data_IF_467996550410
#
_entry.id   IF_467996550410
#
_cell.length_a   1.000
_cell.length_b   1.000
_cell.length_c   1.000
_cell.angle_alpha   90.00
_cell.angle_beta   90.00
_cell.angle_gamma   90.00
#
_symmetry.space_group_name_H-M   'P 1'
#
loop_
_entity.id
_entity.type
_entity.pdbx_description
1 polymer ?
#
# COMPACT_ATOMS: atom_id res chain seq x y z
N UNK A 1 -18.78 15.14 -13.60
CA UNK A 1 -18.69 14.86 -12.40
C UNK A 1 -19.26 15.81 -11.65
N UNK A 2 -20.74 15.64 -10.72
CA UNK A 2 -21.44 16.83 -9.79
C UNK A 2 -20.23 16.37 -8.54
N UNK A 3 -20.37 17.54 -7.42
CA UNK A 3 -19.57 17.28 -6.59
C UNK A 3 -19.74 16.45 -5.38
N UNK A 4 -21.18 15.98 -5.51
CA UNK A 4 -21.38 14.88 -4.49
C UNK A 4 -20.89 13.60 -5.39
N UNK A 5 -20.97 13.46 -6.34
CA UNK A 5 -20.16 11.78 -6.76
C UNK A 5 -18.84 11.66 -6.44
N UNK A 6 -18.23 12.76 -6.76
CA UNK A 6 -16.66 13.01 -6.08
C UNK A 6 -16.54 12.55 -4.64
N UNK A 7 -16.96 13.29 -3.99
CA UNK A 7 -17.06 12.64 -2.63
C UNK A 7 -17.62 11.48 -2.33
N UNK A 8 -18.44 10.52 -2.36
CA UNK A 8 -18.75 8.68 -2.72
C UNK A 8 -17.32 8.17 -3.12
N UNK A 9 -17.13 8.77 -4.41
CA UNK A 9 -15.73 7.93 -4.98
C UNK A 9 -15.04 8.09 -3.36
N UNK A 10 -14.48 8.99 -3.53
CA UNK A 10 -13.68 9.15 -2.23
C UNK A 10 -13.87 8.41 -1.19
N UNK A 11 -14.98 8.45 -0.30
CA UNK A 11 -15.15 7.88 0.76
C UNK A 11 -14.69 6.42 0.06
N UNK A 12 -15.41 5.28 -0.62
CA UNK A 12 -15.67 4.10 -1.79
C UNK A 12 -14.02 3.92 -1.82
N UNK A 13 -13.19 4.74 -2.43
CA UNK A 13 -11.99 4.43 -2.61
C UNK A 13 -11.13 4.08 -1.33
N UNK A 14 -11.08 5.36 -0.32
CA UNK A 14 -10.37 5.63 0.46
C UNK A 14 -10.68 4.68 1.39
N UNK A 15 -12.21 4.19 2.10
CA UNK A 15 -12.60 3.33 3.09
C UNK A 15 -11.06 2.09 2.80
N UNK A 16 -10.82 1.44 2.11
CA UNK A 16 -10.07 0.13 1.62
C UNK A 16 -9.06 0.41 2.45
N UNK A 17 -8.42 1.37 2.37
CA UNK A 17 -6.96 2.06 2.61
C UNK A 17 -6.67 2.28 3.84
N UNK A 18 -7.79 2.96 4.47
CA UNK A 18 -8.14 3.18 6.07
C UNK A 18 -8.40 1.97 6.78
N UNK A 19 -9.02 0.83 6.47
CA UNK A 19 -8.69 -0.36 6.62
C UNK A 19 -7.73 -1.23 6.74
N UNK A 20 -6.94 -1.13 5.41
CA UNK A 20 -5.72 -1.55 5.82
C UNK A 20 -4.53 -1.29 6.60
N UNK A 21 -4.53 -0.44 6.70
CA UNK A 21 -3.78 0.70 7.58
C UNK A 21 -4.04 -0.03 8.97
N UNK A 22 -5.31 0.00 9.12
CA UNK A 22 -6.08 -0.53 10.97
C UNK A 22 -5.22 -1.84 10.90
N UNK A 23 -5.11 -3.06 9.83
CA UNK A 23 -4.54 -4.12 9.78
C UNK A 23 -3.15 -4.40 9.75
N UNK A 24 -2.30 -3.04 9.44
CA UNK A 24 -1.28 -3.17 9.20
C UNK A 24 -0.42 -2.74 10.58
N UNK A 25 -1.08 -1.59 10.85
CA UNK A 25 -0.99 -1.48 12.69
C UNK A 25 -1.39 -2.41 14.05
N UNK A 26 -2.38 -2.99 13.70
CA UNK A 26 -2.88 -4.51 14.34
C UNK A 26 -2.04 -5.39 14.40
N UNK A 27 -1.50 -5.92 13.46
CA UNK A 27 -0.49 -6.83 13.20
C UNK A 27 1.08 -6.38 13.16
N UNK A 28 1.37 -5.23 13.22
CA UNK A 28 3.17 -5.04 13.67
C UNK A 28 2.70 -4.53 14.90
N UNK A 29 2.09 -4.26 15.69
CA UNK A 29 1.73 -3.86 17.33
C UNK A 29 1.27 -4.82 18.11
N UNK A 30 1.76 -6.17 17.55
CA UNK A 30 1.84 -7.20 18.26
C UNK A 30 3.23 -7.10 19.25
N UNK A 31 3.04 -7.71 20.43
CA UNK A 31 3.89 -7.58 20.92
C UNK A 31 5.05 -8.94 20.57
N UNK A 32 6.35 -8.79 20.85
CA UNK A 32 7.79 -9.93 20.91
C UNK A 32 7.25 -11.36 21.59
N UNK A 33 6.89 -12.20 21.08
CA UNK A 33 6.82 -13.44 21.74
C UNK A 33 4.91 -13.40 22.25
N UNK A 34 4.14 -12.59 21.50
CA UNK A 34 2.75 -12.43 22.04
C UNK A 34 1.99 -14.45 21.24
N UNK A 35 0.99 -14.75 21.85
CA UNK A 35 0.66 -15.73 21.80
C UNK A 35 0.00 -15.66 20.43
N UNK A 36 -0.43 -14.29 19.77
CA UNK A 36 -0.76 -14.34 18.51
C UNK A 36 0.19 -14.66 17.64
N UNK A 37 1.64 -14.24 17.65
CA UNK A 37 2.14 -14.64 17.07
C UNK A 37 2.86 -15.89 16.71
N UNK A 38 2.73 -16.64 18.20
CA UNK A 38 3.23 -18.01 18.45
C UNK A 38 2.20 -18.61 17.49
N UNK A 39 1.05 -18.92 17.35
CA UNK A 39 0.05 -19.08 16.93
C UNK A 39 -0.38 -19.17 15.26
N UNK A 40 0.01 -17.80 14.79
CA UNK A 40 -0.21 -17.40 13.40
C UNK A 40 1.19 -16.95 13.18
N UNK A 41 2.41 -18.13 12.60
CA UNK A 41 3.95 -17.14 12.21
C UNK A 41 3.57 -17.17 10.94
N UNK A 42 3.76 -15.40 10.84
CA UNK A 42 3.76 -14.88 9.45
C UNK A 42 5.15 -14.35 9.65
N UNK A 43 5.95 -14.95 8.29
CA UNK A 43 7.43 -14.75 8.53
C UNK A 43 7.75 -12.45 8.32
N UNK A 44 8.15 -12.84 9.50
CA UNK A 44 8.33 -11.46 9.49
C UNK A 44 8.29 -10.25 8.63
N UNK A 45 9.06 -10.75 7.98
CA UNK A 45 10.01 -9.57 6.56
C UNK A 45 9.48 -10.01 5.71
N UNK A 46 8.41 -11.09 5.52
CA UNK A 46 7.57 -11.27 4.12
C UNK A 46 5.99 -10.12 4.64
N UNK A 47 6.13 -10.05 6.07
CA UNK A 47 4.52 -9.44 6.33
C UNK A 47 4.52 -7.84 6.23
N UNK A 48 5.82 -7.58 6.36
CA UNK A 48 6.19 -6.18 5.85
C UNK A 48 6.17 -5.98 4.49
N UNK A 49 7.20 -6.63 3.56
CA UNK A 49 6.92 -6.96 2.11
C UNK A 49 5.41 -6.65 1.65
N UNK A 50 4.30 -7.68 1.80
CA UNK A 50 3.38 -7.67 1.59
C UNK A 50 2.77 -6.76 2.05
N UNK A 51 2.27 -6.60 3.05
CA UNK A 51 1.67 -5.32 3.79
C UNK A 51 2.03 -3.91 2.69
N UNK A 52 3.11 -3.66 2.90
CA UNK A 52 3.22 -2.11 2.18
C UNK A 52 3.31 -2.35 0.58
N UNK A 53 3.42 -3.39 0.29
CA UNK A 53 3.09 -3.68 -1.33
C UNK A 53 1.78 -3.50 -1.78
N UNK A 54 0.21 -4.03 -0.60
CA UNK A 54 -0.54 -4.04 -0.72
C UNK A 54 -1.15 -2.24 0.04
N UNK A 55 -0.58 -1.68 0.72
CA UNK A 55 -0.65 -0.45 0.85
C UNK A 55 -0.96 0.10 0.00
N UNK A 56 0.51 0.07 -1.26
CA UNK A 56 1.14 1.13 -2.47
C UNK A 56 0.24 0.91 -3.41
N UNK A 57 -0.92 -0.21 -3.49
CA UNK A 57 -2.07 -0.76 -4.63
C UNK A 57 -2.96 0.15 -4.16
N UNK A 58 -3.49 -0.38 -2.83
CA UNK A 58 -4.77 0.42 -2.41
C UNK A 58 -4.91 2.06 -2.73
N UNK A 59 -3.69 2.62 -2.27
CA UNK A 59 -3.31 3.74 -2.03
C UNK A 59 -3.29 4.62 -3.41
N UNK A 60 -2.93 3.81 -4.61
CA UNK A 60 -2.72 4.20 -6.42
C UNK A 60 -4.01 4.28 -6.48
N UNK A 61 -4.68 3.46 -6.11
CA UNK A 61 -6.52 2.93 -6.68
C UNK A 61 -7.36 4.11 -6.51
N UNK A 62 -6.81 4.40 -5.24
CA UNK A 62 -7.70 5.14 -4.37
C UNK A 62 -7.45 6.69 -5.21
N UNK A 63 -5.95 7.03 -4.94
CA UNK A 63 -5.58 8.78 -5.63
C UNK A 63 -6.01 8.36 -7.27
N UNK A 64 -6.31 7.69 -7.93
CA UNK A 64 -6.21 7.48 -9.66
C UNK A 64 -7.89 7.60 -9.84
N UNK A 65 -8.82 7.12 -9.00
CA UNK A 65 -10.07 6.76 -9.19
C UNK A 65 -10.80 8.29 -8.57
N UNK A 66 -10.15 8.78 -7.74
CA UNK A 66 -10.63 10.75 -7.21
C UNK A 66 -9.99 11.51 -7.69
N UNK A 67 -8.52 11.65 -7.72
CA UNK A 67 -7.85 12.52 -8.97
C UNK A 67 -8.32 12.80 -10.28
N UNK A 68 -8.63 13.98 -11.08
CA UNK A 68 -8.72 14.67 -12.23
C UNK A 68 -8.33 13.89 -13.63
N UNK A 69 -6.84 13.71 -13.10
CA UNK A 69 -5.99 13.37 -13.91
C UNK A 69 -5.61 12.30 -13.76
N UNK A 70 -5.50 11.00 -14.48
CA UNK A 70 -4.41 9.97 -14.17
C UNK A 70 -3.17 9.82 -14.93
N UNK A 71 -2.57 9.40 -14.27
CA UNK A 71 -0.84 9.63 -14.99
C UNK A 71 0.21 8.78 -13.81
N UNK A 72 1.58 8.50 -14.31
CA UNK A 72 2.31 7.80 -13.90
C UNK A 72 2.63 8.70 -12.18
N UNK A 73 2.43 9.87 -12.15
CA UNK A 73 2.86 10.43 -10.88
C UNK A 73 2.12 10.49 -10.09
N UNK A 74 0.83 9.63 -10.17
CA UNK A 74 0.17 8.87 -8.85
C UNK A 74 0.25 7.90 -8.65
N UNK A 75 1.56 7.05 -9.20
CA UNK A 75 2.42 5.61 -8.72
C UNK A 75 3.36 6.71 -7.61
N UNK A 76 3.87 8.14 -8.23
CA UNK A 76 5.45 7.97 -6.86
C UNK A 76 4.55 8.76 -5.66
N UNK A 77 3.06 9.58 -6.07
CA UNK A 77 2.35 9.89 -4.87
C UNK A 77 2.02 9.20 -4.21
N UNK A 78 1.85 7.80 -4.53
CA UNK A 78 1.33 6.97 -3.82
C UNK A 78 2.41 6.45 -2.51
N UNK A 79 3.51 5.79 -3.83
CA UNK A 79 4.72 5.16 -2.81
C UNK A 79 5.47 6.25 -1.95
N UNK A 80 5.68 7.71 -1.91
CA UNK A 80 5.36 8.57 -0.85
C UNK A 80 5.24 8.46 -0.04
N UNK A 81 3.90 8.19 -0.01
CA UNK A 81 2.58 8.12 1.21
C UNK A 81 2.62 6.88 2.01
N UNK A 82 3.18 5.67 1.46
CA UNK A 82 3.55 4.49 1.94
C UNK A 82 4.58 4.29 2.74
N UNK A 83 5.63 5.27 1.87
CA UNK A 83 6.84 5.25 2.76
C UNK A 83 6.69 5.73 3.83
N UNK A 84 5.87 6.97 3.58
CA UNK A 84 5.61 7.93 4.82
C UNK A 84 4.73 7.33 6.08
N UNK A 85 3.74 6.30 5.72
CA UNK A 85 3.13 5.34 6.52
C UNK A 85 4.36 4.58 7.22
N UNK A 86 5.20 4.03 6.43
CA UNK A 86 6.22 2.92 7.28
C UNK A 86 7.25 3.74 8.07
N UNK A 87 7.40 4.72 8.20
CA UNK A 87 8.17 5.42 8.97
C UNK A 87 7.49 5.62 10.09
N UNK A 88 5.63 6.40 9.93
CA UNK A 88 4.73 6.43 11.27
C UNK A 88 4.49 4.89 11.74
N UNK A 89 4.34 3.59 11.08
CA UNK A 89 4.35 2.37 11.52
C UNK A 89 5.14 1.89 12.38
N UNK A 90 6.71 2.32 12.32
CA UNK A 90 7.73 2.28 13.05
C UNK A 90 8.40 2.90 14.44
N UNK A 91 7.46 3.66 14.29
CA UNK A 91 7.44 4.86 15.26
C UNK A 91 6.49 4.31 16.15
N UNK A 92 5.12 4.08 15.47
CA UNK A 92 4.27 3.75 16.47
C UNK A 92 4.99 2.41 17.09
N UNK A 93 5.28 1.36 16.74
CA UNK A 93 5.78 -0.17 17.63
C UNK A 93 6.85 0.85 18.42
N UNK A 94 7.30 1.72 18.45
CA UNK A 94 8.28 2.35 19.69
C UNK A 94 7.56 2.53 20.88
N UNK A 95 6.51 2.70 20.59
CA UNK A 95 5.28 3.21 21.93
C UNK A 95 4.51 1.45 22.12
N UNK A 96 5.11 0.25 21.64
CA UNK A 96 4.41 -1.31 21.89
C UNK A 96 5.56 -1.75 22.67
N UNK A 97 5.18 -2.37 24.05
CA UNK A 97 6.04 -2.77 25.54
C UNK A 97 6.65 -3.87 24.17
N UNK A 98 8.01 -3.79 24.55
CA UNK A 98 8.66 -5.19 24.00
C UNK A 98 9.09 -5.31 22.23
N UNK A 99 8.62 -4.09 21.86
CA UNK A 99 9.22 -3.35 20.42
C UNK A 99 9.98 -2.42 20.39
N UNK A 100 10.91 -2.38 19.38
CA UNK A 100 11.65 -1.58 19.25
C UNK A 100 11.59 -0.77 17.68
N UNK A 101 11.48 0.47 17.22
CA UNK A 101 11.82 0.60 15.69
C UNK A 101 12.80 0.62 15.40
N UNK A 102 12.94 -0.25 13.56
CA UNK A 102 13.78 -0.64 12.85
C UNK A 102 14.09 0.19 11.89
N UNK A 103 15.34 1.00 11.62
CA UNK A 103 14.95 1.75 10.06
C UNK A 103 15.06 0.45 9.30
N UNK A 104 15.67 -0.62 9.20
CA UNK A 104 15.91 -1.84 8.53
C UNK A 104 13.89 -2.55 7.90
N UNK A 105 13.39 -2.04 8.89
CA UNK A 105 12.01 -2.29 8.76
C UNK A 105 11.57 -1.18 7.88
N UNK A 106 11.82 -0.04 7.71
CA UNK A 106 11.07 1.18 6.97
C UNK A 106 11.87 0.63 5.80
N UNK A 107 13.15 0.39 5.91
CA UNK A 107 13.83 -0.21 4.18
C UNK A 107 12.83 -1.15 3.64
N UNK A 108 12.85 -2.29 4.25
CA UNK A 108 12.23 -3.42 3.79
C UNK A 108 10.11 -3.11 3.39
N UNK A 109 9.91 -2.16 4.46
CA UNK A 109 8.67 -1.88 3.76
C UNK A 109 8.46 -1.13 2.42
N UNK A 110 9.47 -0.09 2.56
CA UNK A 110 9.86 0.48 1.06
C UNK A 110 10.02 -0.38 -0.37
N UNK A 111 10.62 -1.06 0.21
CA UNK A 111 10.69 -2.26 -0.57
C UNK A 111 9.17 -3.32 -1.34
N UNK A 112 8.86 -3.27 -0.29
CA UNK A 112 7.63 -3.78 -0.23
C UNK A 112 6.64 -2.83 -1.28
N UNK A 113 6.51 -1.67 -0.92
CA UNK A 113 5.82 0.24 -1.46
C UNK A 113 6.32 -0.12 -2.83
N UNK A 114 7.65 -0.10 -3.56
CA UNK A 114 8.60 -0.80 -4.85
C UNK A 114 7.42 -1.38 -5.43
N UNK A 115 7.73 -2.70 -5.28
CA UNK A 115 6.96 -3.83 -5.26
C UNK A 115 6.10 -3.58 -6.19
N UNK A 116 5.08 -3.31 -4.90
CA UNK A 116 3.65 -2.49 -5.76
C UNK A 116 3.71 -1.79 -6.70
N UNK A 117 4.59 -0.81 -6.48
CA UNK A 117 4.81 -0.06 -7.69
C UNK A 117 4.89 -0.49 -9.23
N UNK A 118 5.92 -1.37 -9.19
CA UNK A 118 6.49 -1.97 -10.00
C UNK A 118 5.33 -3.12 -10.73
N UNK A 119 4.24 -3.69 -9.76
CA UNK A 119 3.42 -4.38 -10.19
C UNK A 119 2.54 -4.07 -10.90
N UNK A 120 2.01 -2.31 -9.85
CA UNK A 120 1.07 -1.78 -11.62
C UNK A 120 1.70 -0.94 -12.58
N UNK A 121 3.09 -1.38 -12.52
CA UNK A 121 3.52 -0.19 -13.97
C UNK A 121 3.36 -1.39 -14.97
N UNK A 122 3.74 -2.72 -14.60
CA UNK A 122 3.92 -3.71 -15.59
C UNK A 122 2.61 -4.12 -15.72
N UNK A 123 1.28 -4.22 -15.14
CA UNK A 123 -0.08 -4.42 -15.62
C UNK A 123 -0.54 -2.98 -16.18
N UNK A 124 -0.58 -2.45 -16.31
CA UNK A 124 -0.69 -1.05 -16.86
C UNK A 124 0.13 -1.04 -18.60
N UNK A 125 1.14 -1.72 -18.29
CA UNK A 125 1.80 -1.47 -19.31
C UNK A 125 1.11 -2.32 -20.51
N UNK A 126 1.13 -3.71 -19.79
CA UNK A 126 0.73 -5.09 -20.50
C UNK A 126 -0.45 -4.84 -21.05
N UNK A 127 -1.34 -4.03 -20.33
CA UNK A 127 -3.24 -3.23 -20.70
C UNK A 127 -2.84 -2.47 -22.38
N UNK A 128 -2.15 -1.50 -21.78
CA UNK A 128 -1.75 -0.99 -23.06
C UNK A 128 -1.65 -1.49 -23.95
N UNK A 129 -0.48 -2.73 -24.15
CA UNK A 129 0.13 -3.28 -25.41
C UNK A 129 -1.58 -4.05 -25.96
N UNK A 130 -1.86 -4.60 -24.94
CA UNK A 130 -2.89 -5.42 -26.12
C UNK A 130 -4.36 -4.31 -26.12
N UNK A 131 -4.55 -3.44 -26.02
CA UNK A 131 -4.91 -2.63 -26.75
C UNK A 131 -4.74 -1.91 -28.35
N UNK A 132 -3.28 -1.74 -27.97
CA UNK A 132 -2.83 -1.38 -29.75
C UNK A 132 -3.04 -2.33 -30.33
N UNK A 133 -2.37 -3.80 -29.92
CA UNK A 133 -2.49 -4.93 -30.79
C UNK A 133 -3.75 -4.87 -31.64
N UNK A 134 -5.13 -4.64 -30.62
CA UNK A 134 -6.19 -5.27 -31.05
C UNK A 134 -6.78 -4.10 -31.65
N UNK A 135 -6.49 -3.14 -32.07
CA UNK A 135 -6.25 -1.71 -32.74
C UNK A 135 -5.79 -1.82 -33.96
N UNK A 136 -4.74 -2.32 -34.39
CA UNK A 136 -3.83 -2.89 -35.31
C UNK A 136 -4.27 -4.23 -36.33
N UNK A 137 -5.20 -4.90 -35.37
CA UNK A 137 -6.10 -6.20 -36.24
C UNK A 137 -7.31 -6.22 -36.71
N UNK A 138 -7.76 -4.51 -37.05
CA UNK A 138 -9.05 -3.80 -37.24
C UNK A 138 -8.66 -3.19 -38.35
#
# INVERSE_FOLDING_TARGET
MLPSEKMVDFIKYYIPVLIYIGIILFLSGQQSGSFFLDYFPVPLKLGHLIGYAGLQILMYRAINKTLVSVNNLNMIKAFIFTVGFAIIDETYQTFVPTRSGSVVDVIIDSVGALTGLVGIWLINHLLMRFQVLRISRK
#
